data_IF_704910417001
#
_entry.id   IF_704910417001
#
_cell.length_a   1.000
_cell.length_b   1.000
_cell.length_c   1.000
_cell.angle_alpha   90.00
_cell.angle_beta   90.00
_cell.angle_gamma   90.00
#
_symmetry.space_group_name_H-M   'P 1'
#
loop_
_entity.id
_entity.type
_entity.pdbx_description
1 polymer ?
#
# COMPACT_ATOMS: atom_id res chain seq x y z
N UNK A 1 -13.45 19.60 13.27
CA UNK A 1 -14.59 19.86 13.08
C UNK A 1 -15.11 18.20 12.66
N UNK A 2 -16.59 18.23 13.38
CA UNK A 2 -17.08 17.25 13.28
C UNK A 2 -18.31 17.15 12.17
N UNK A 3 -18.08 17.90 11.09
CA UNK A 3 -19.21 17.72 9.93
C UNK A 3 -18.68 16.44 9.34
N UNK A 4 -19.28 15.98 8.98
CA UNK A 4 -19.36 14.15 7.86
C UNK A 4 -19.07 15.21 6.80
N UNK A 5 -18.16 15.23 5.66
CA UNK A 5 -17.70 15.22 4.56
C UNK A 5 -17.80 13.88 3.66
N UNK A 6 -18.23 14.19 2.02
CA UNK A 6 -18.13 13.16 1.22
C UNK A 6 -17.11 13.45 0.41
N UNK A 7 -16.31 12.54 0.23
CA UNK A 7 -15.07 12.00 -0.31
C UNK A 7 -14.83 10.55 -0.88
N UNK A 8 -15.28 10.38 -1.95
CA UNK A 8 -14.32 9.08 -3.16
C UNK A 8 -13.13 9.30 -2.66
N UNK A 9 -12.38 7.91 -2.39
CA UNK A 9 -11.33 7.41 -2.68
C UNK A 9 -10.55 6.08 -3.08
N UNK A 10 -10.06 6.64 -4.57
CA UNK A 10 -9.76 5.11 -4.75
C UNK A 10 -7.90 4.88 -4.05
N UNK A 11 -7.64 3.65 -4.44
CA UNK A 11 -6.66 2.80 -3.50
C UNK A 11 -6.05 2.09 -4.75
N UNK A 12 -4.93 2.39 -5.38
CA UNK A 12 -4.07 1.42 -6.24
C UNK A 12 -2.84 1.00 -5.81
N UNK A 13 -2.40 -0.01 -6.34
CA UNK A 13 -0.69 -0.43 -5.69
C UNK A 13 -0.33 -1.02 -7.07
N UNK A 14 -0.42 -1.88 -7.33
CA UNK A 14 0.20 -2.12 -8.19
C UNK A 14 -0.06 -1.99 -10.04
N UNK A 15 0.37 -0.96 -10.63
CA UNK A 15 -0.32 -0.77 -12.53
C UNK A 15 0.52 -1.22 -13.26
N UNK A 16 0.81 -2.30 -13.58
CA UNK A 16 1.28 -3.08 -14.93
C UNK A 16 0.85 -4.20 -15.42
N UNK A 17 1.42 -4.08 -16.93
CA UNK A 17 1.14 -5.08 -17.43
C UNK A 17 1.68 -6.68 -17.29
N UNK A 18 0.93 -7.37 -18.03
CA UNK A 18 1.71 -8.78 -18.01
C UNK A 18 3.29 -9.37 -18.22
N UNK A 19 3.15 -8.59 -18.94
CA UNK A 19 4.75 -8.44 -19.81
C UNK A 19 6.13 -7.49 -18.89
N UNK A 20 5.59 -6.76 -18.12
CA UNK A 20 6.39 -6.01 -17.70
C UNK A 20 6.57 -6.62 -16.21
N UNK A 21 5.67 -7.21 -15.47
CA UNK A 21 5.88 -8.00 -14.09
C UNK A 21 6.76 -9.04 -14.87
N UNK A 22 7.11 -10.08 -15.85
CA UNK A 22 7.88 -10.82 -16.31
C UNK A 22 9.54 -9.91 -15.81
N UNK A 23 9.34 -9.16 -17.08
CA UNK A 23 10.56 -8.14 -17.63
C UNK A 23 11.23 -7.45 -16.39
N UNK A 24 10.28 -7.35 -14.86
CA UNK A 24 10.75 -6.62 -13.88
C UNK A 24 11.62 -8.08 -13.06
N UNK A 25 11.35 -9.13 -13.49
CA UNK A 25 11.36 -10.46 -12.69
C UNK A 25 10.89 -10.69 -11.59
N UNK A 26 9.82 -9.60 -11.05
CA UNK A 26 9.10 -9.99 -10.16
C UNK A 26 8.03 -11.05 -9.94
N UNK A 27 7.15 -10.92 -11.07
CA UNK A 27 6.01 -11.87 -11.23
C UNK A 27 4.86 -11.58 -10.95
N UNK A 28 4.79 -10.78 -9.83
CA UNK A 28 3.35 -10.06 -9.21
C UNK A 28 2.77 -9.46 -10.37
N UNK A 29 1.41 -10.01 -10.32
CA UNK A 29 0.23 -9.65 -11.26
C UNK A 29 0.10 -7.69 -10.44
N UNK A 30 -0.40 -7.34 -11.05
CA UNK A 30 -1.37 -6.36 -11.11
C UNK A 30 -2.28 -5.54 -12.14
N UNK A 31 -3.02 -4.27 -11.77
CA UNK A 31 -3.51 -4.02 -12.56
C UNK A 31 -3.25 -3.37 -13.93
N UNK A 32 -4.14 -4.11 -14.98
CA UNK A 32 -3.21 -4.02 -16.43
C UNK A 32 -3.59 -2.33 -16.64
N UNK A 33 -2.17 -1.80 -17.40
CA UNK A 33 -2.43 -0.15 -17.61
C UNK A 33 -3.79 0.23 -18.52
N UNK A 34 -4.05 -0.50 -19.54
CA UNK A 34 -5.46 -0.33 -19.67
C UNK A 34 -6.73 -0.15 -19.61
N UNK A 35 -6.91 -1.10 -18.26
CA UNK A 35 -7.70 -1.30 -17.26
C UNK A 35 -7.78 0.13 -16.36
N UNK A 36 -6.69 0.37 -16.16
CA UNK A 36 -6.44 1.66 -15.07
C UNK A 36 -7.12 2.77 -15.76
N UNK A 37 -7.13 2.92 -17.13
CA UNK A 37 -6.86 4.36 -17.98
C UNK A 37 -8.82 4.20 -17.96
N UNK A 38 -9.25 2.94 -18.36
CA UNK A 38 -10.04 2.38 -18.45
C UNK A 38 -11.34 3.17 -17.36
N UNK A 39 -10.66 2.81 -16.30
CA UNK A 39 -11.18 3.12 -15.04
C UNK A 39 -11.22 4.48 -14.75
N UNK A 40 -10.40 5.32 -15.04
CA UNK A 40 -10.57 6.59 -14.61
C UNK A 40 -11.38 7.55 -15.54
N UNK A 41 -11.83 6.88 -16.83
CA UNK A 41 -12.56 7.14 -18.26
C UNK A 41 -14.19 6.85 -17.11
N UNK A 42 -14.28 6.10 -16.96
CA UNK A 42 -15.32 5.67 -16.16
C UNK A 42 -15.87 6.71 -14.65
N UNK A 43 -15.14 6.60 -14.09
CA UNK A 43 -15.04 7.52 -12.67
C UNK A 43 -14.89 9.02 -13.12
N UNK A 44 -14.52 9.13 -14.18
CA UNK A 44 -14.54 10.88 -14.93
C UNK A 44 -16.07 11.32 -14.87
N UNK A 45 -17.04 10.04 -15.21
CA UNK A 45 -18.33 10.63 -16.04
C UNK A 45 -19.26 10.39 -14.72
N UNK A 46 -19.24 10.37 -13.56
CA UNK A 46 -19.81 10.34 -12.04
C UNK A 46 -19.02 11.18 -10.74
N UNK A 47 -17.84 11.21 -11.59
CA UNK A 47 -17.04 12.23 -10.35
C UNK A 47 -15.82 13.12 -10.91
N UNK A 48 -15.95 14.01 -10.13
CA UNK A 48 -15.34 15.15 -10.07
C UNK A 48 -13.11 15.08 -9.26
N UNK A 49 -12.79 14.88 -10.43
CA UNK A 49 -11.44 14.64 -9.57
C UNK A 49 -10.73 15.50 -8.44
N UNK A 50 -10.29 15.24 -7.62
CA UNK A 50 -9.50 16.55 -7.05
C UNK A 50 -8.23 16.14 -6.26
N UNK A 51 -7.68 17.01 -6.46
CA UNK A 51 -6.13 16.92 -5.30
C UNK A 51 -6.03 17.07 -4.37
N UNK A 52 -4.89 15.88 -3.54
CA UNK A 52 -4.71 16.65 -2.37
C UNK A 52 -4.11 17.70 -1.81
N UNK A 53 -4.25 18.69 -2.38
CA UNK A 53 -3.96 20.18 -2.14
C UNK A 53 -5.74 20.57 -1.80
N UNK A 54 -6.55 20.42 -2.46
CA UNK A 54 -8.03 20.58 -2.49
C UNK A 54 -8.23 20.11 -1.38
N UNK A 55 -8.39 18.71 -1.13
CA UNK A 55 -8.44 18.23 0.06
C UNK A 55 -7.99 18.46 1.36
N UNK A 56 -6.47 19.19 1.59
CA UNK A 56 -6.02 19.88 2.48
C UNK A 56 -6.91 21.09 2.58
N UNK A 57 -7.23 21.59 1.92
CA UNK A 57 -7.98 23.08 2.07
C UNK A 57 -9.34 22.93 2.85
N UNK A 58 -10.49 21.97 2.26
CA UNK A 58 -11.71 21.46 2.91
C UNK A 58 -11.11 20.99 4.15
N UNK A 59 -10.11 20.08 4.00
CA UNK A 59 -10.17 19.80 5.92
C UNK A 59 -9.84 20.96 6.54
N UNK A 60 -9.21 21.83 6.31
CA UNK A 60 -8.73 22.81 7.17
C UNK A 60 -9.87 24.29 7.05
N UNK A 61 -10.94 24.27 6.20
CA UNK A 61 -12.45 24.70 6.06
C UNK A 61 -11.72 26.25 4.96
N UNK A 62 -10.40 25.91 4.27
CA UNK A 62 -10.41 27.21 3.68
C UNK A 62 -11.08 26.95 2.46
N UNK A 63 -11.83 25.65 2.14
CA UNK A 63 -12.41 25.55 0.83
C UNK A 63 -13.35 24.52 1.20
N UNK A 64 -14.07 24.25 0.13
CA UNK A 64 -15.37 22.79 -0.63
C UNK A 64 -14.52 22.04 -1.03
N UNK A 65 -15.14 21.02 -1.24
CA UNK A 65 -14.92 20.02 -2.36
C UNK A 65 -16.27 19.78 -2.84
N UNK A 66 -16.75 19.82 -4.26
CA UNK A 66 -17.65 18.93 -5.28
C UNK A 66 -18.20 17.75 -4.50
N UNK A 67 -19.56 18.02 -4.85
CA UNK A 67 -20.36 16.83 -4.33
C UNK A 67 -19.61 15.49 -4.65
N UNK A 68 -19.41 15.35 -5.67
CA UNK A 68 -18.79 14.05 -6.17
C UNK A 68 -17.66 14.34 -6.12
N UNK A 69 -16.45 14.47 -4.91
CA UNK A 69 -15.50 14.47 -5.17
C UNK A 69 -14.61 13.20 -4.95
N UNK A 70 -13.54 13.30 -5.85
CA UNK A 70 -12.91 11.76 -6.19
C UNK A 70 -11.16 11.87 -6.12
N UNK A 71 -10.09 11.61 -5.05
CA UNK A 71 -9.25 11.39 -5.08
C UNK A 71 -8.64 10.10 -5.56
N UNK A 72 -7.37 9.79 -6.00
CA UNK A 72 -6.72 9.13 -6.67
C UNK A 72 -5.33 8.76 -5.63
N UNK A 73 -5.15 7.77 -5.43
CA UNK A 73 -3.92 7.31 -4.20
C UNK A 73 -3.96 6.13 -4.45
N UNK A 74 -2.33 6.34 -4.04
CA UNK A 74 -1.20 5.18 -4.53
C UNK A 74 -0.40 4.55 -3.85
N UNK A 75 -0.46 3.37 -3.07
CA UNK A 75 -0.05 2.85 -1.73
C UNK A 75 1.59 2.19 -2.04
N UNK A 76 2.54 1.97 -1.55
CA UNK A 76 3.76 1.80 -1.34
C UNK A 76 4.83 2.43 -2.00
N UNK A 77 4.78 3.06 -3.11
CA UNK A 77 5.49 3.73 -3.52
C UNK A 77 6.93 2.86 -4.48
N UNK A 78 6.44 2.34 -5.53
CA UNK A 78 6.65 0.87 -6.16
C UNK A 78 6.68 1.90 -7.71
N UNK A 79 7.63 1.00 -8.42
CA UNK A 79 8.17 2.28 -9.63
C UNK A 79 7.29 1.95 -10.93
N UNK A 80 5.91 1.23 -10.46
CA UNK A 80 4.79 1.52 -11.34
C UNK A 80 4.37 2.53 -11.27
N UNK A 81 4.38 3.28 -10.55
CA UNK A 81 3.40 4.88 -10.00
C UNK A 81 4.42 5.39 -10.80
N UNK A 82 5.90 5.85 -11.17
CA UNK A 82 6.47 6.75 -12.20
C UNK A 82 6.31 6.01 -13.29
N UNK A 83 6.27 4.80 -13.91
CA UNK A 83 5.98 4.19 -15.23
C UNK A 83 5.03 4.46 -16.23
N UNK A 84 3.91 4.11 -14.97
CA UNK A 84 2.55 3.41 -15.96
C UNK A 84 1.26 4.87 -15.27
N UNK A 85 1.29 5.02 -13.82
CA UNK A 85 0.11 5.91 -13.30
C UNK A 85 0.66 7.21 -13.61
N UNK A 86 2.09 8.08 -13.01
CA UNK A 86 2.14 9.32 -13.20
C UNK A 86 2.02 10.00 -14.70
N UNK A 87 2.82 8.64 -15.51
CA UNK A 87 2.57 9.31 -17.35
C UNK A 87 1.00 9.47 -17.46
N UNK A 88 0.16 8.51 -17.17
CA UNK A 88 -1.28 8.20 -17.55
C UNK A 88 -1.99 9.87 -16.52
N UNK A 89 -1.76 9.39 -15.59
CA UNK A 89 -2.20 10.99 -14.99
C UNK A 89 -1.65 12.78 -15.57
N UNK A 90 -0.72 12.43 -15.95
CA UNK A 90 -0.53 13.50 -16.86
C UNK A 90 -0.64 14.13 -17.80
N UNK A 91 -1.15 13.19 -18.47
CA UNK A 91 -2.14 12.82 -19.96
C UNK A 91 -3.06 13.54 -19.89
N UNK A 92 -3.91 12.35 -18.77
CA UNK A 92 -5.52 13.12 -18.52
C UNK A 92 -5.66 14.94 -17.68
N UNK A 93 -4.48 15.12 -17.48
CA UNK A 93 -4.34 16.17 -16.93
C UNK A 93 -4.99 15.91 -14.95
N UNK A 94 -4.56 14.82 -14.33
CA UNK A 94 -5.25 14.45 -13.31
C UNK A 94 -3.78 14.62 -12.49
N UNK A 95 -4.04 14.78 -10.56
CA UNK A 95 -3.11 14.28 -9.53
C UNK A 95 -3.51 13.31 -8.62
N UNK A 96 -2.62 12.31 -8.60
CA UNK A 96 -2.58 11.75 -8.07
C UNK A 96 -2.11 11.49 -6.04
N UNK A 97 -2.02 11.39 -5.30
CA UNK A 97 -1.54 11.27 -3.80
C UNK A 97 -0.98 9.75 -3.98
N UNK A 98 0.15 9.76 -3.44
CA UNK A 98 1.20 8.45 -3.63
C UNK A 98 1.68 8.22 -2.32
N UNK A 99 1.29 7.36 -1.65
CA UNK A 99 1.58 7.31 -0.06
C UNK A 99 3.13 5.97 -0.46
N UNK A 100 4.55 6.94 0.08
CA UNK A 100 5.75 6.22 -0.62
C UNK A 100 5.99 6.08 1.13
N UNK A 101 6.66 4.23 0.97
CA UNK A 101 7.68 4.17 1.98
C UNK A 101 8.96 4.92 2.22
N UNK A 102 9.06 5.24 3.71
CA UNK A 102 10.19 5.40 3.69
C UNK A 102 11.97 4.54 3.52
N UNK A 103 12.38 5.64 2.41
CA UNK A 103 13.57 5.23 1.63
C UNK A 103 15.14 5.74 1.76
N UNK A 104 14.77 6.42 2.77
CA UNK A 104 16.50 7.27 3.42
C UNK A 104 17.38 6.55 3.85
N UNK A 105 17.16 5.11 4.17
CA UNK A 105 18.31 4.09 4.22
C UNK A 105 18.08 2.71 3.08
N UNK A 106 19.17 2.50 2.98
CA UNK A 106 19.13 1.46 1.85
C UNK A 106 18.67 0.01 2.20
N UNK A 107 17.52 -0.31 2.77
CA UNK A 107 17.05 -1.16 3.58
C UNK A 107 16.69 -2.34 2.46
N UNK A 108 16.70 -3.36 2.12
CA UNK A 108 15.86 -4.82 1.22
C UNK A 108 14.39 -3.96 0.79
N UNK A 109 14.13 -4.94 0.87
CA UNK A 109 12.33 -5.12 0.51
C UNK A 109 11.78 -5.00 1.83
N UNK A 110 10.58 -4.31 2.20
CA UNK A 110 9.51 -4.73 3.06
C UNK A 110 8.95 -6.10 2.99
N UNK A 111 9.05 -6.56 3.71
CA UNK A 111 8.66 -8.15 3.86
C UNK A 111 7.02 -8.39 3.33
N UNK A 112 6.12 -7.51 3.24
CA UNK A 112 4.96 -7.91 2.29
C UNK A 112 5.62 -7.60 0.72
N UNK A 113 6.40 -6.98 0.33
CA UNK A 113 7.16 -7.17 -1.20
C UNK A 113 7.77 -7.94 -1.05
N UNK A 114 8.25 -8.50 0.00
CA UNK A 114 9.26 -10.21 -0.09
C UNK A 114 8.68 -11.09 -0.36
N UNK A 115 7.26 -10.70 0.51
CA UNK A 115 6.17 -12.54 0.40
C UNK A 115 5.88 -12.46 -1.62
N UNK A 116 5.49 -11.31 -1.97
CA UNK A 116 5.12 -11.19 -2.92
C UNK A 116 5.75 -12.06 -4.31
N UNK A 117 6.72 -11.54 -4.16
CA UNK A 117 8.22 -12.41 -4.88
C UNK A 117 8.26 -13.46 -4.82
N UNK A 118 8.16 -13.74 -3.61
CA UNK A 118 8.31 -15.27 -3.07
C UNK A 118 7.29 -16.17 -3.92
N UNK A 119 5.78 -15.99 -3.50
CA UNK A 119 4.72 -16.04 -3.85
C UNK A 119 4.77 -16.48 -5.70
N UNK A 120 5.15 -14.85 -6.35
CA UNK A 120 5.25 -15.49 -7.63
C UNK A 120 6.12 -16.31 -8.03
N UNK A 121 7.51 -16.28 -7.73
CA UNK A 121 8.67 -17.58 -8.24
C UNK A 121 8.11 -18.84 -7.67
N UNK A 122 7.24 -19.13 -6.46
CA UNK A 122 6.81 -20.51 -6.05
C UNK A 122 5.48 -20.91 -6.31
N UNK A 123 4.49 -20.15 -5.84
CA UNK A 123 3.00 -20.35 -5.84
C UNK A 123 3.16 -20.70 -4.47
N UNK A 124 1.66 -20.25 -4.07
CA UNK A 124 1.20 -20.95 -2.42
C UNK A 124 1.92 -21.96 -1.77
N UNK A 125 1.59 -23.30 -1.85
CA UNK A 125 1.75 -24.49 -1.49
C UNK A 125 3.40 -25.09 -1.37
N UNK A 126 4.06 -24.59 -2.62
CA UNK A 126 5.75 -24.66 -2.60
C UNK A 126 6.07 -23.85 -1.90
N UNK A 127 5.52 -22.48 -1.72
CA UNK A 127 6.14 -21.46 -0.51
C UNK A 127 6.48 -22.02 0.60
N UNK A 128 4.83 -22.34 0.89
CA UNK A 128 4.42 -22.98 2.41
C UNK A 128 5.05 -24.30 3.06
N UNK A 129 5.27 -25.29 2.01
CA UNK A 129 6.41 -25.82 2.26
C UNK A 129 8.15 -26.07 2.58
N UNK A 130 8.42 -25.01 1.53
CA UNK A 130 9.98 -23.90 1.95
C UNK A 130 9.77 -23.49 3.24
N UNK A 131 8.93 -22.55 3.64
CA UNK A 131 8.78 -22.25 4.88
C UNK A 131 9.00 -23.35 5.87
N UNK A 132 7.66 -24.06 6.11
CA UNK A 132 7.60 -25.08 7.05
C UNK A 132 8.51 -25.92 7.86
N UNK A 133 9.31 -26.46 6.41
CA UNK A 133 10.83 -27.43 6.83
C UNK A 133 11.74 -26.84 7.55
N UNK A 134 11.86 -25.38 7.35
CA UNK A 134 12.55 -24.10 8.26
C UNK A 134 12.28 -24.01 9.49
N UNK A 135 10.95 -24.68 9.70
CA UNK A 135 10.62 -23.94 11.02
C UNK A 135 11.16 -24.51 12.35
N UNK A 136 11.39 -24.26 13.48
CA UNK A 136 11.09 -24.28 14.69
C UNK A 136 10.11 -25.51 15.20
N UNK A 137 9.80 -26.34 16.23
CA UNK A 137 8.81 -26.94 16.84
C UNK A 137 7.71 -25.78 17.25
N UNK A 138 8.44 -24.63 17.83
CA UNK A 138 7.48 -23.54 18.53
C UNK A 138 6.88 -22.98 17.19
N UNK A 139 7.85 -22.59 16.78
CA UNK A 139 7.43 -21.63 15.49
C UNK A 139 5.96 -22.48 14.18
N UNK A 140 6.50 -24.03 14.53
CA UNK A 140 5.37 -25.44 13.37
C UNK A 140 4.20 -24.83 14.56
N UNK A 141 3.87 -24.53 15.75
CA UNK A 141 2.97 -24.58 16.43
C UNK A 141 2.24 -23.80 16.36
N UNK A 142 3.10 -22.51 16.73
CA UNK A 142 2.05 -21.15 16.14
C UNK A 142 1.92 -20.66 14.88
N UNK A 143 2.46 -21.52 13.59
CA UNK A 143 1.80 -21.84 12.07
C UNK A 143 0.71 -21.96 11.97
N UNK A 144 0.57 -23.64 12.70
CA UNK A 144 -0.87 -24.04 12.51
C UNK A 144 -1.90 -23.88 13.46
N UNK A 145 -1.90 -23.13 14.77
CA UNK A 145 -2.41 -22.03 15.40
C UNK A 145 -3.42 -21.15 14.58
N UNK A 146 -2.29 -20.52 13.69
CA UNK A 146 -2.45 -18.83 13.00
C UNK A 146 -3.45 -19.24 11.71
N UNK A 147 -2.94 -20.56 10.93
CA UNK A 147 -3.60 -20.95 9.96
C UNK A 147 -5.14 -21.86 10.30
N UNK A 148 -5.43 -22.18 11.87
CA UNK A 148 -6.40 -22.40 11.60
C UNK A 148 -7.62 -21.34 11.86
N UNK A 149 -7.05 -20.44 13.17
CA UNK A 149 -7.85 -19.32 12.88
C UNK A 149 -8.37 -18.60 11.77
N UNK A 150 -7.31 -18.49 10.64
CA UNK A 150 -7.43 -17.42 9.23
C UNK A 150 -8.43 -18.84 8.55
N UNK A 151 -8.24 -19.88 8.30
CA UNK A 151 -9.44 -20.20 7.38
C UNK A 151 -10.89 -20.39 8.24
N UNK A 152 -10.68 -19.58 9.52
CA UNK A 152 -12.21 -19.24 9.67
C UNK A 152 -12.90 -17.65 9.41
N UNK A 153 -11.44 -16.98 8.88
CA UNK A 153 -11.97 -15.56 8.78
C UNK A 153 -11.95 -15.85 6.76
N UNK A 154 -11.09 -16.80 6.04
CA UNK A 154 -11.28 -17.03 4.87
C UNK A 154 -11.58 -18.97 4.46
N UNK A 155 -13.10 -18.70 4.54
CA UNK A 155 -13.43 -20.23 4.57
C UNK A 155 -13.47 -21.40 3.38
N UNK A 156 -13.18 -20.35 2.10
CA UNK A 156 -13.28 -20.85 1.10
C UNK A 156 -11.87 -21.85 1.03
N UNK A 157 -11.65 -22.42 0.31
CA UNK A 157 -9.98 -23.55 -0.58
C UNK A 157 -10.27 -23.00 -1.43
N UNK A 158 -10.00 -21.85 -1.73
CA UNK A 158 -9.45 -21.00 -3.42
C UNK A 158 -8.55 -20.49 -3.19
N UNK A 159 -7.43 -20.34 -3.96
CA UNK A 159 -6.40 -20.26 -4.42
C UNK A 159 -5.67 -19.07 -3.39
N UNK A 160 -7.05 -17.41 -3.71
CA UNK A 160 -7.08 -16.27 -3.23
C UNK A 160 -7.12 -16.79 -1.43
N UNK A 161 -8.28 -17.77 -0.86
CA UNK A 161 -7.88 -17.69 0.70
C UNK A 161 -6.66 -18.51 0.87
N UNK A 162 -5.98 -19.06 0.08
CA UNK A 162 -4.59 -19.84 1.04
C UNK A 162 -4.04 -19.04 0.52
N UNK A 163 -3.88 -17.52 -0.61
CA UNK A 163 -2.59 -16.69 -0.41
C UNK A 163 -2.84 -15.97 0.68
N UNK A 164 -4.31 -15.37 1.59
CA UNK A 164 -4.40 -14.43 1.62
C UNK A 164 -3.90 -14.97 3.68
N UNK A 165 -4.09 -16.46 3.97
CA UNK A 165 -3.85 -17.41 4.98
C UNK A 165 -2.10 -17.15 5.14
N UNK A 166 -1.89 -17.22 4.30
CA UNK A 166 -0.31 -17.31 3.98
C UNK A 166 0.56 -16.09 4.24
N UNK A 167 -0.49 -14.90 3.63
CA UNK A 167 0.68 -13.84 3.99
C UNK A 167 0.07 -13.40 5.10
N UNK A 168 -1.17 -13.79 5.78
CA UNK A 168 -1.05 -13.18 7.19
C UNK A 168 -0.34 -13.86 8.30
N UNK A 169 -0.30 -14.86 8.07
CA UNK A 169 0.64 -15.73 8.80
C UNK A 169 2.36 -15.15 8.79
N UNK A 170 2.54 -15.04 7.55
CA UNK A 170 3.64 -14.58 7.66
C UNK A 170 4.15 -12.96 8.05
N UNK A 171 2.98 -12.50 7.79
CA UNK A 171 3.50 -10.80 8.25
C UNK A 171 2.81 -10.38 9.51
N UNK A 172 2.27 -11.41 9.76
CA UNK A 172 1.89 -11.07 11.26
C UNK A 172 2.45 -11.89 12.66
N UNK A 173 1.75 -13.25 12.65
CA UNK A 173 2.32 -14.71 13.31
C UNK A 173 3.63 -14.62 13.70
N UNK A 174 4.48 -14.46 12.45
CA UNK A 174 5.72 -14.68 12.20
C UNK A 174 6.82 -14.13 11.33
N UNK A 175 6.28 -12.29 11.41
CA UNK A 175 6.84 -11.23 11.07
C UNK A 175 8.18 -11.30 11.33
N UNK A 176 8.45 -11.28 12.54
CA UNK A 176 10.32 -10.74 13.39
C UNK A 176 11.06 -11.94 13.22
N UNK A 177 10.19 -13.14 13.36
CA UNK A 177 11.28 -14.24 13.06
C UNK A 177 11.41 -15.08 11.44
N UNK A 178 10.24 -14.86 10.71
CA UNK A 178 10.44 -15.07 9.49
C UNK A 178 11.04 -14.18 8.35
N UNK A 179 11.69 -12.86 8.92
CA UNK A 179 12.06 -12.23 7.68
C UNK A 179 13.59 -12.60 7.14
N UNK A 180 14.57 -12.91 8.29
CA UNK A 180 15.38 -13.77 7.71
C UNK A 180 15.62 -14.95 6.73
N UNK A 181 14.61 -15.59 7.04
CA UNK A 181 14.47 -17.47 6.53
C UNK A 181 13.98 -16.53 5.06
N UNK A 182 12.83 -16.08 4.64
CA UNK A 182 12.61 -15.27 3.57
C UNK A 182 13.83 -14.49 2.44
N UNK A 183 14.31 -13.47 3.77
CA UNK A 183 15.70 -13.03 2.64
C UNK A 183 16.49 -13.93 1.89
N UNK A 184 17.04 -15.30 2.86
CA UNK A 184 17.90 -16.43 2.32
C UNK A 184 16.92 -16.86 1.59
N UNK A 185 15.36 -17.45 1.61
CA UNK A 185 14.61 -17.55 0.18
C UNK A 185 14.93 -17.33 -1.19
N UNK A 186 14.86 -15.46 -0.73
CA UNK A 186 15.13 -14.58 -1.72
C UNK A 186 16.31 -14.49 -2.99
N UNK A 187 17.47 -14.82 -1.76
CA UNK A 187 19.08 -14.56 -2.39
C UNK A 187 19.49 -15.23 -2.87
N UNK A 188 18.59 -17.09 -2.39
CA UNK A 188 19.02 -18.45 -3.35
C UNK A 188 18.27 -18.43 -4.67
N UNK A 189 16.79 -18.09 -4.60
CA UNK A 189 15.83 -18.35 -5.83
C UNK A 189 15.68 -16.79 -6.88
N UNK A 190 15.98 -15.78 -6.28
CA UNK A 190 15.67 -14.51 -7.02
C UNK A 190 16.81 -14.02 -7.28
N UNK A 191 17.43 -13.18 -6.62
CA UNK A 191 18.71 -12.55 -6.77
C UNK A 191 18.64 -11.72 -5.26
N UNK A 192 19.65 -10.45 -5.43
CA UNK A 192 20.40 -9.88 -4.36
C UNK A 192 18.83 -8.70 -3.86
N UNK A 193 18.48 -8.72 -2.78
CA UNK A 193 17.33 -8.32 -2.35
C UNK A 193 17.52 -6.61 -2.47
N UNK A 194 18.60 -6.29 -2.11
CA UNK A 194 19.08 -5.22 -2.09
C UNK A 194 18.85 -4.61 -3.50
N UNK A 195 19.62 -5.23 -4.35
CA UNK A 195 19.75 -4.74 -5.57
C UNK A 195 18.35 -4.65 -6.23
N UNK A 196 17.41 -5.61 -6.10
CA UNK A 196 15.90 -5.58 -6.24
C UNK A 196 15.02 -4.29 -5.77
N UNK A 197 15.52 -4.22 -4.54
CA UNK A 197 14.80 -3.09 -3.88
C UNK A 197 15.27 -1.40 -4.41
N UNK A 198 16.55 -1.22 -4.80
CA UNK A 198 16.72 -0.43 -5.91
C UNK A 198 15.85 -0.16 -6.94
N UNK A 199 15.48 -0.93 -7.70
CA UNK A 199 15.05 -0.87 -8.88
C UNK A 199 13.30 -1.01 -8.58
N UNK A 200 12.90 -1.30 -7.29
CA UNK A 200 11.30 -1.82 -7.18
C UNK A 200 11.27 -0.54 -6.93
N UNK A 201 11.32 0.23 -6.13
CA UNK A 201 10.98 1.51 -5.50
C UNK A 201 11.24 2.74 -5.88
N UNK A 202 10.47 3.65 -5.99
CA UNK A 202 10.68 5.18 -6.44
C UNK A 202 12.29 5.37 -6.31
N UNK A 203 12.63 5.89 -6.61
CA UNK A 203 14.44 7.07 -6.33
C UNK A 203 13.61 8.27 -6.18
N UNK A 204 14.58 8.91 -5.21
CA UNK A 204 14.12 10.39 -4.65
C UNK A 204 13.91 11.23 -5.69
N UNK A 205 14.84 10.93 -7.22
CA UNK A 205 14.60 11.75 -8.25
C UNK A 205 13.19 11.54 -8.80
N UNK A 206 12.79 10.26 -9.15
CA UNK A 206 11.67 9.93 -9.64
C UNK A 206 10.56 10.64 -8.71
N UNK A 207 10.73 10.39 -7.52
CA UNK A 207 9.70 11.36 -7.16
C UNK A 207 9.57 13.18 -6.76
N UNK A 208 10.55 13.63 -7.21
CA UNK A 208 10.57 15.10 -7.00
C UNK A 208 10.21 15.11 -8.78
N UNK A 209 10.66 14.67 -9.39
CA UNK A 209 10.11 14.68 -10.94
C UNK A 209 8.67 14.59 -10.96
N UNK A 210 8.12 13.62 -10.07
CA UNK A 210 6.71 13.70 -10.10
C UNK A 210 5.87 14.45 -9.36
N UNK A 211 6.35 15.45 -8.17
CA UNK A 211 6.19 16.29 -7.34
C UNK A 211 6.18 17.89 -8.55
N UNK A 212 7.08 17.58 -9.28
CA UNK A 212 7.39 18.70 -9.98
C UNK A 212 6.47 18.58 -11.57
N UNK A 213 5.49 17.47 -11.58
CA UNK A 213 4.45 17.06 -12.54
C UNK A 213 2.99 17.26 -11.99
N UNK A 214 3.12 17.51 -10.46
CA UNK A 214 1.34 18.30 -10.02
C UNK A 214 1.01 16.63 -9.23
N UNK A 215 1.80 15.78 -8.86
CA UNK A 215 1.68 14.83 -8.28
C UNK A 215 2.01 15.52 -6.18
N UNK A 216 0.70 14.76 -5.71
CA UNK A 216 1.30 14.89 -4.24
C UNK A 216 1.67 13.66 -3.66
N UNK A 217 2.44 13.70 -2.30
CA UNK A 217 2.85 12.55 -1.95
C UNK A 217 2.74 12.61 -0.11
N UNK A 218 2.61 11.44 0.53
CA UNK A 218 2.30 10.77 1.74
C UNK A 218 2.91 10.07 2.30
N UNK A 219 3.26 9.74 3.70
CA UNK A 219 3.69 8.61 4.09
C UNK A 219 2.75 7.27 4.19
N UNK A 220 3.70 6.41 4.41
CA UNK A 220 3.35 5.03 4.33
C UNK A 220 4.20 3.98 5.21
N UNK A 221 4.46 4.72 6.32
CA UNK A 221 5.45 4.44 7.60
C UNK A 221 6.67 3.46 6.47
N UNK A 222 8.17 3.25 7.50
CA UNK A 222 9.37 2.66 7.03
C UNK A 222 9.35 0.80 6.46
N UNK A 223 8.89 0.14 7.30
CA UNK A 223 8.98 -1.18 6.92
C UNK A 223 7.46 -1.53 6.69
N UNK A 224 6.56 -1.06 6.91
CA UNK A 224 5.15 -1.20 5.97
C UNK A 224 4.84 -2.66 7.77
N UNK A 225 4.46 -2.24 8.81
CA UNK A 225 3.92 -2.81 9.68
C UNK A 225 2.49 -3.28 9.94
N UNK A 226 1.80 -3.67 10.29
CA UNK A 226 0.52 -4.12 10.90
C UNK A 226 0.42 -3.00 12.17
N UNK A 227 0.06 -1.72 11.97
CA UNK A 227 0.47 -0.88 13.25
C UNK A 227 -0.28 -1.28 14.54
N UNK A 228 -1.50 -1.98 14.46
CA UNK A 228 -2.29 -2.99 15.71
C UNK A 228 -1.39 -3.98 16.35
N UNK A 229 -0.77 -4.44 15.53
CA UNK A 229 0.37 -5.35 15.63
C UNK A 229 2.15 -5.40 16.81
N UNK A 230 2.36 -4.00 16.53
CA UNK A 230 3.55 -3.47 16.90
C UNK A 230 3.24 -2.49 18.28
N UNK A 231 4.69 -2.46 18.81
CA UNK A 231 3.94 -1.46 20.01
C UNK A 231 4.21 0.18 19.86
N UNK A 232 4.09 0.45 20.61
CA UNK A 232 3.91 2.13 20.63
C UNK A 232 4.90 2.62 20.47
N UNK A 233 6.23 2.33 20.57
CA UNK A 233 7.57 2.89 20.67
C UNK A 233 8.07 2.83 18.62
N UNK A 234 7.42 1.52 18.68
CA UNK A 234 7.45 1.08 17.08
C UNK A 234 6.93 2.18 16.17
N UNK A 235 5.74 2.00 16.79
CA UNK A 235 4.93 3.16 15.64
C UNK A 235 4.90 3.99 15.96
N UNK A 236 5.80 5.02 16.99
CA UNK A 236 6.18 6.31 16.77
C UNK A 236 7.33 6.44 16.41
N UNK A 237 8.39 5.55 15.53
CA UNK A 237 9.03 5.28 15.17
C UNK A 237 9.27 5.35 13.56
N UNK A 238 8.19 4.49 13.30
CA UNK A 238 7.60 4.18 11.92
C UNK A 238 6.91 5.74 11.27
N UNK A 239 6.04 6.21 12.39
CA UNK A 239 5.77 7.60 11.87
C UNK A 239 6.36 8.88 11.59
N UNK A 240 7.28 8.67 12.51
CA UNK A 240 8.44 9.56 12.31
C UNK A 240 9.22 9.60 11.33
N UNK A 241 9.88 8.67 11.29
CA UNK A 241 10.85 7.91 9.76
C UNK A 241 9.99 8.31 8.43
N UNK A 242 8.30 8.09 8.42
CA UNK A 242 8.24 8.27 7.16
C UNK A 242 7.69 9.98 7.26
N UNK A 243 7.38 10.87 8.43
CA UNK A 243 7.28 11.85 8.32
C UNK A 243 8.46 13.14 8.06
N UNK A 244 9.84 12.19 8.63
CA UNK A 244 10.88 12.98 7.82
C UNK A 244 11.11 12.89 6.09
N UNK A 245 10.83 11.80 5.68
CA UNK A 245 10.72 11.13 4.81
C UNK A 245 10.17 11.84 3.51
N UNK A 246 9.10 12.07 3.97
CA UNK A 246 7.81 12.84 3.08
C UNK A 246 8.31 14.32 3.15
N UNK A 247 8.48 14.98 4.11
CA UNK A 247 9.11 16.35 4.23
C UNK A 247 9.79 16.88 3.31
N UNK A 248 10.90 15.85 2.44
CA UNK A 248 11.51 16.03 1.55
C UNK A 248 10.85 16.50 0.28
N UNK A 249 10.22 16.09 -0.14
CA UNK A 249 9.07 16.21 -1.48
C UNK A 249 7.72 17.08 -1.59
N UNK A 250 7.26 17.01 -0.27
CA UNK A 250 5.84 17.70 -0.55
C UNK A 250 6.25 18.66 1.28
N UNK A 251 5.61 19.83 0.69
CA UNK A 251 5.57 20.81 1.58
C UNK A 251 4.63 20.57 2.98
N UNK A 252 3.99 19.78 3.20
CA UNK A 252 2.87 19.72 4.21
C UNK A 252 1.37 20.56 3.82
N UNK A 253 0.52 20.17 4.80
CA UNK A 253 0.56 19.26 5.70
C UNK A 253 0.40 17.94 4.94
N UNK A 254 0.57 17.04 5.44
CA UNK A 254 0.47 15.65 4.89
C UNK A 254 -0.64 14.91 5.49
N UNK A 255 -0.63 13.95 4.55
CA UNK A 255 -1.50 12.46 5.01
C UNK A 255 -0.63 10.94 4.84
N UNK A 256 -0.75 10.36 5.61
CA UNK A 256 -0.78 8.82 5.77
C UNK A 256 -1.58 7.77 5.47
N UNK A 257 -0.71 6.60 4.81
CA UNK A 257 -1.94 5.60 4.89
C UNK A 257 -1.19 4.64 5.98
N UNK A 258 -2.13 3.98 6.47
CA UNK A 258 -2.01 3.08 7.25
C UNK A 258 -1.63 1.45 6.18
N UNK A 259 -0.26 0.89 7.01
CA UNK A 259 0.21 -0.22 6.22
C UNK A 259 -1.11 -0.93 6.46
N UNK A 260 -1.75 -2.37 5.78
CA UNK A 260 -2.88 -3.23 5.50
C UNK A 260 -4.03 -2.69 6.30
N UNK A 261 -4.18 -1.35 6.56
CA UNK A 261 -5.48 -0.28 7.02
C UNK A 261 -5.34 -0.96 8.71
N UNK A 262 -4.32 -1.49 9.46
CA UNK A 262 -4.36 -1.59 10.69
C UNK A 262 -3.63 -0.31 11.51
N UNK A 263 -4.74 -0.27 12.81
CA UNK A 263 -4.54 1.31 13.36
C UNK A 263 -4.69 0.79 15.02
N UNK A 264 -3.80 1.38 15.69
CA UNK A 264 -4.19 1.69 17.22
C UNK A 264 -4.67 2.62 17.68
N UNK A 265 -5.20 2.82 19.28
CA UNK A 265 -5.65 3.99 19.57
C UNK A 265 -4.68 5.26 19.49
N UNK A 266 -3.56 4.84 19.83
CA UNK A 266 -2.67 6.02 19.65
C UNK A 266 -1.93 6.90 18.48
N UNK A 267 -2.33 6.43 17.53
CA UNK A 267 -1.94 6.42 15.74
C UNK A 267 -2.52 8.08 15.63
N UNK A 268 -3.70 8.20 16.09
CA UNK A 268 -4.04 9.44 15.53
C UNK A 268 -3.32 10.53 16.31
N UNK A 269 -3.15 10.31 17.49
CA UNK A 269 -1.80 11.25 18.14
C UNK A 269 -0.73 11.59 17.76
N UNK A 270 -0.17 10.47 17.55
CA UNK A 270 1.08 10.21 16.54
C UNK A 270 1.26 10.64 15.48
N UNK A 271 -0.06 10.69 14.56
CA UNK A 271 0.02 11.68 13.15
C UNK A 271 0.53 13.23 13.24
N UNK A 272 -0.98 13.21 14.14
CA UNK A 272 -0.93 14.59 14.55
C UNK A 272 0.20 15.20 15.36
N UNK A 273 1.18 14.12 15.94
CA UNK A 273 2.47 15.33 16.93
C UNK A 273 3.31 15.39 15.54
N UNK A 274 3.28 14.59 14.21
CA UNK A 274 4.23 14.63 13.22
C UNK A 274 4.01 15.45 12.07
N UNK A 275 2.70 16.15 12.10
CA UNK A 275 2.48 17.13 11.28
C UNK A 275 1.66 16.37 10.13
N UNK A 276 0.60 15.51 10.36
CA UNK A 276 0.04 14.68 9.19
C UNK A 276 -1.46 14.84 9.66
N UNK A 277 -2.27 15.58 8.74
CA UNK A 277 -3.45 16.13 9.19
C UNK A 277 -4.48 14.94 8.69
N UNK A 278 -4.51 14.07 7.97
CA UNK A 278 -5.09 13.07 7.48
C UNK A 278 -4.48 11.42 7.70
N UNK A 279 -5.59 10.33 7.99
CA UNK A 279 -5.35 9.06 7.90
C UNK A 279 -6.03 8.04 6.99
N UNK A 280 -5.48 7.47 6.33
CA UNK A 280 -6.26 6.47 5.07
C UNK A 280 -6.09 5.20 5.32
N UNK A 281 -7.51 4.61 5.37
CA UNK A 281 -7.08 2.99 6.11
C UNK A 281 -7.72 2.47 4.40
N UNK A 282 -7.70 0.80 4.56
CA UNK A 282 -8.12 -0.26 3.46
C UNK A 282 -9.98 -0.11 3.87
N UNK A 283 -10.34 0.21 4.80
CA UNK A 283 -11.94 -0.23 5.07
C UNK A 283 -12.97 1.18 3.65
N UNK A 284 -13.85 0.12 3.29
CA UNK A 284 -15.04 0.34 2.15
C UNK A 284 -15.57 1.58 2.86
N UNK A 285 -15.28 2.75 3.08
CA UNK A 285 -16.60 3.91 3.39
C UNK A 285 -16.23 4.94 2.75
N UNK A 286 -17.24 5.49 2.46
CA UNK A 286 -17.65 6.86 1.55
C UNK A 286 -18.43 8.31 2.43
N UNK A 287 -18.19 8.01 3.29
CA UNK A 287 -18.80 9.27 4.32
C UNK A 287 -17.67 9.02 5.67
N UNK A 288 -17.27 10.05 5.71
CA UNK A 288 -16.09 10.06 6.49
C UNK A 288 -15.85 11.38 7.57
N UNK A 289 -16.37 11.21 9.16
CA UNK A 289 -16.29 11.71 10.10
C UNK A 289 -15.22 12.38 10.86
N UNK A 290 -13.96 11.35 10.72
CA UNK A 290 -12.71 11.79 11.33
C UNK A 290 -11.16 11.35 10.06
N UNK A 291 -10.78 12.83 9.82
CA UNK A 291 -9.95 12.96 8.76
C UNK A 291 -8.66 11.88 9.01
N UNK A 292 -8.68 11.10 10.29
CA UNK A 292 -7.02 10.29 10.40
C UNK A 292 -8.02 8.93 10.13
N UNK A 293 -9.19 8.54 9.59
CA UNK A 293 -10.00 7.25 9.54
C UNK A 293 -10.43 7.25 8.23
N UNK A 294 -10.01 7.79 7.02
CA UNK A 294 -10.72 8.13 5.40
C UNK A 294 -10.61 6.76 5.29
N UNK A 295 -12.10 5.97 4.69
CA UNK A 295 -11.70 4.85 3.87
C UNK A 295 -11.65 4.92 2.22
N UNK A 296 -11.10 3.73 2.07
CA UNK A 296 -11.33 4.07 0.46
C UNK A 296 -11.53 2.91 -0.34
N UNK A 297 -12.02 2.94 -1.41
CA UNK A 297 -12.52 1.96 -2.43
C UNK A 297 -11.11 1.49 -3.24
N UNK A 298 -10.71 -0.14 -3.61
CA UNK A 298 -9.57 -1.12 -3.91
C UNK A 298 -10.25 -0.75 -4.88
N UNK A 299 -9.03 -0.13 -6.34
CA UNK A 299 -9.31 0.20 -8.11
C UNK A 299 -9.82 -1.26 -7.90
N UNK A 300 -8.79 -2.68 -7.67
CA UNK A 300 -8.78 -3.80 -8.14
C UNK A 300 -10.14 -4.92 -7.56
N UNK A 301 -10.90 -4.34 -6.83
CA UNK A 301 -11.85 -4.69 -6.80
C UNK A 301 -13.56 -4.09 -7.27
N UNK A 302 -13.32 -2.88 -8.01
CA UNK A 302 -13.89 -2.56 -8.89
C UNK A 302 -14.64 -3.09 -10.29
N UNK A 303 -15.24 -3.50 -10.54
CA UNK A 303 -15.60 -4.28 -11.66
C UNK A 303 -15.90 -3.27 -12.60
N UNK A 304 -15.01 -3.32 -14.10
CA UNK A 304 -15.39 -3.05 -15.42
C UNK A 304 -15.76 -3.36 -16.37
N UNK A 305 -17.00 -2.84 -17.04
CA UNK A 305 -17.82 -3.64 -17.57
C UNK A 305 -18.04 -5.37 -17.33
N UNK A 306 -18.31 -4.95 -16.04
CA UNK A 306 -18.89 -6.89 -15.52
C UNK A 306 -18.37 -7.57 -15.40
N UNK A 307 -16.69 -7.66 -15.52
CA UNK A 307 -15.92 -8.45 -15.38
C UNK A 307 -15.04 -7.73 -13.92
N UNK A 308 -15.00 -8.67 -13.35
CA UNK A 308 -14.47 -8.72 -11.76
C UNK A 308 -12.89 -9.01 -12.31
N UNK A 309 -11.76 -8.40 -12.02
CA UNK A 309 -10.60 -8.66 -12.00
C UNK A 309 -9.88 -9.67 -10.63
N UNK A 310 -11.11 -10.35 -9.98
CA UNK A 310 -10.49 -10.56 -8.30
C UNK A 310 -9.86 -12.08 -8.88
#
# INVERSE_FOLDING_TARGET
>A
MNHPFELTVMMYHYIRDPGDAAESGSGIAGMPVAVFEAQLDELAKQHTFVSWREVQMALRGEGSLPASACLLTFDDGVLDHYINAFRILRRHGLSGLFFILDRSQPDGLVLGHKIHFLLAKFGTDPLRVAIWDKLDASQRERFTQAEERYRVQYPSDSSQDRINILKAILQRDLSVEIDSLLSDLFEKHIGSEEETAQTYYLSAEQIREMAAGGMHFGGHSRSHPWFDWIDAEERHTEIKASADWVREFEPGPWAFAYPYGGLSDDCLQLLKAHGFIAGFTTRTQLQHTNPYFIGRLDGEELAYDGQSYA
#
